data_IF_942017270116
#
_entry.id   IF_942017270116
#
_cell.length_a   1.000
_cell.length_b   1.000
_cell.length_c   1.000
_cell.angle_alpha   90.00
_cell.angle_beta   90.00
_cell.angle_gamma   90.00
#
_symmetry.space_group_name_H-M   'P 1'
#
loop_
_entity.id
_entity.type
_entity.pdbx_description
1 polymer ?
#
# COMPACT_ATOMS: atom_id res chain seq x y z
N UNK A 1 4.51 -6.31 11.43
CA UNK A 1 3.18 -5.29 10.64
C UNK A 1 2.73 -6.69 10.05
N UNK A 2 1.67 -6.46 8.73
CA UNK A 2 1.24 -7.40 8.10
C UNK A 2 1.86 -7.81 6.60
N UNK A 3 2.01 -8.63 5.99
CA UNK A 3 3.21 -8.66 5.08
C UNK A 3 2.44 -7.72 3.37
N UNK A 4 0.92 -7.87 3.56
CA UNK A 4 -0.15 -6.86 2.47
C UNK A 4 0.62 -5.44 3.26
N UNK A 5 0.29 -4.86 4.15
CA UNK A 5 0.58 -3.27 4.41
C UNK A 5 2.09 -2.81 4.46
N UNK A 6 3.09 -3.75 4.31
CA UNK A 6 4.50 -4.05 3.96
C UNK A 6 4.55 -3.51 2.54
N UNK A 7 4.34 -4.45 1.73
CA UNK A 7 3.98 -4.16 0.24
C UNK A 7 3.53 -2.71 -0.14
N UNK A 8 2.12 -2.13 0.49
CA UNK A 8 1.16 -0.72 0.36
C UNK A 8 2.91 0.26 0.43
N UNK A 9 3.20 0.14 2.08
CA UNK A 9 3.92 1.12 2.39
C UNK A 9 5.68 0.81 1.28
N UNK A 10 5.73 -0.40 1.26
CA UNK A 10 7.03 -0.13 -0.15
C UNK A 10 6.38 0.58 -1.33
N UNK A 11 5.52 0.30 -1.64
CA UNK A 11 4.97 1.52 -3.09
C UNK A 11 4.91 3.32 -2.70
N UNK A 12 5.06 3.30 -1.40
CA UNK A 12 4.02 4.38 -0.47
C UNK A 12 5.51 5.44 -0.74
N UNK A 13 6.43 4.62 0.33
CA UNK A 13 7.69 5.25 0.24
C UNK A 13 8.46 5.77 -0.21
N UNK A 14 8.85 4.90 -1.39
CA UNK A 14 9.76 6.23 -2.46
C UNK A 14 9.24 7.20 -3.30
N UNK A 15 7.71 7.03 -3.65
CA UNK A 15 7.27 7.86 -4.26
C UNK A 15 6.91 9.66 -3.31
N UNK A 16 6.81 9.24 -1.80
CA UNK A 16 6.83 10.11 -1.28
C UNK A 16 8.22 11.11 -0.64
N UNK A 17 9.22 10.11 -0.85
CA UNK A 17 10.88 10.14 -0.48
C UNK A 17 11.10 11.22 -2.16
N UNK A 18 10.66 10.57 -3.29
CA UNK A 18 10.85 11.06 -4.78
C UNK A 18 10.10 12.68 -4.82
N UNK A 19 8.90 12.21 -4.12
CA UNK A 19 8.14 13.61 -4.48
C UNK A 19 8.91 15.12 -3.45
N UNK A 20 9.00 14.54 -2.25
CA UNK A 20 9.91 15.53 -1.10
C UNK A 20 10.98 15.77 -1.93
N UNK A 21 12.24 15.26 -2.64
CA UNK A 21 13.73 15.60 -3.07
C UNK A 21 12.91 16.79 -4.21
N UNK A 22 12.29 16.09 -5.14
CA UNK A 22 11.81 16.97 -6.33
C UNK A 22 11.05 18.82 -5.96
N UNK A 23 10.25 18.63 -5.02
CA UNK A 23 9.95 19.43 -4.38
C UNK A 23 11.13 20.50 -3.81
N UNK A 24 11.66 19.82 -2.71
CA UNK A 24 13.02 20.42 -2.16
C UNK A 24 13.81 20.85 -3.18
N UNK A 25 14.29 20.45 -4.18
CA UNK A 25 15.26 21.20 -5.65
C UNK A 25 14.08 22.16 -5.72
N UNK A 26 13.03 21.83 -6.40
CA UNK A 26 12.39 23.07 -7.04
C UNK A 26 12.61 24.00 -6.00
N UNK A 27 12.09 24.05 -4.50
CA UNK A 27 11.79 25.56 -4.25
C UNK A 27 13.60 26.38 -3.76
N UNK A 28 14.49 25.78 -3.81
CA UNK A 28 15.99 26.20 -4.33
C UNK A 28 16.04 26.49 -5.79
N UNK A 29 15.36 26.21 -6.69
CA UNK A 29 15.28 27.08 -8.31
C UNK A 29 14.62 28.19 -7.85
N UNK A 30 13.23 28.38 -7.00
CA UNK A 30 12.65 29.30 -6.99
C UNK A 30 13.22 30.37 -6.65
N UNK A 31 13.84 30.18 -5.33
CA UNK A 31 14.54 31.10 -4.40
C UNK A 31 15.69 31.72 -5.22
N UNK A 32 16.31 30.73 -5.67
CA UNK A 32 17.65 31.14 -6.46
C UNK A 32 17.57 30.70 -7.58
N UNK A 33 16.76 31.39 -8.62
CA UNK A 33 16.72 31.70 -9.98
C UNK A 33 18.08 31.41 -10.80
N UNK A 34 19.13 32.20 -10.02
CA UNK A 34 20.82 32.63 -11.08
C UNK A 34 21.34 30.99 -10.63
N UNK A 35 21.35 30.30 -11.72
CA UNK A 35 22.72 28.92 -11.54
C UNK A 35 24.00 29.39 -10.59
N UNK A 36 24.89 30.53 -10.44
CA UNK A 36 25.98 30.58 -10.04
C UNK A 36 25.36 30.75 -8.09
N UNK A 37 24.46 31.63 -8.02
CA UNK A 37 23.81 32.14 -6.83
C UNK A 37 23.19 30.47 -5.96
N UNK A 38 22.87 29.91 -6.92
CA UNK A 38 22.12 28.64 -6.15
C UNK A 38 22.85 27.51 -5.61
N UNK A 39 24.15 27.89 -6.68
CA UNK A 39 25.12 26.26 -6.75
C UNK A 39 25.96 27.10 -5.20
N UNK A 40 26.42 28.13 -4.83
CA UNK A 40 26.87 28.69 -4.11
C UNK A 40 26.03 28.98 -2.80
N UNK A 41 24.62 28.90 -2.70
CA UNK A 41 23.83 28.40 -1.24
C UNK A 41 23.74 26.73 -1.33
N UNK A 42 23.46 26.22 -2.42
CA UNK A 42 23.52 24.16 -2.12
C UNK A 42 25.01 24.33 -1.29
N UNK A 43 26.24 24.75 -1.94
CA UNK A 43 27.39 23.94 -0.68
C UNK A 43 27.37 24.36 0.14
N UNK A 44 27.29 26.12 1.11
CA UNK A 44 26.84 26.23 2.17
C UNK A 44 25.97 25.94 2.86
N UNK A 45 25.26 25.64 2.74
CA UNK A 45 23.90 24.87 3.46
C UNK A 45 23.74 23.13 3.19
N UNK A 46 24.90 22.60 2.75
CA UNK A 46 24.93 21.21 2.44
C UNK A 46 24.57 20.48 1.67
N UNK A 47 23.99 21.26 0.61
CA UNK A 47 23.22 20.65 -0.44
C UNK A 47 23.58 20.04 -1.66
N UNK A 48 25.00 19.81 -1.51
CA UNK A 48 25.99 19.47 -2.19
C UNK A 48 25.63 17.97 -3.14
N UNK A 49 24.92 17.44 -1.96
CA UNK A 49 24.93 15.50 -2.43
C UNK A 49 23.30 16.00 -3.74
N UNK A 50 22.85 17.21 -3.82
CA UNK A 50 21.82 17.07 -5.30
C UNK A 50 21.97 17.21 -6.54
N UNK A 51 23.31 16.87 -6.86
CA UNK A 51 23.87 16.34 -7.98
C UNK A 51 23.64 14.97 -7.93
N UNK A 52 23.81 13.95 -6.96
CA UNK A 52 23.76 12.82 -7.14
C UNK A 52 21.81 12.35 -6.48
N UNK A 53 20.94 13.28 -6.88
CA UNK A 53 19.20 13.12 -6.84
C UNK A 53 19.31 11.97 -8.26
N UNK A 54 19.70 12.33 -9.04
CA UNK A 54 19.27 11.00 -10.30
C UNK A 54 19.63 9.62 -9.90
N UNK A 55 20.23 9.09 -8.69
CA UNK A 55 20.92 8.05 -8.53
C UNK A 55 19.95 7.29 -7.36
N UNK A 56 19.31 8.35 -6.39
CA UNK A 56 18.36 8.52 -5.65
C UNK A 56 16.97 8.05 -6.07
N UNK A 57 17.05 8.57 -6.91
CA UNK A 57 15.22 8.50 -8.62
C UNK A 57 15.44 7.21 -9.02
N UNK A 58 16.38 6.29 -9.49
CA UNK A 58 16.47 5.43 -9.94
C UNK A 58 16.39 4.54 -8.92
N UNK A 59 17.04 4.49 -7.73
CA UNK A 59 16.76 3.75 -6.32
C UNK A 59 15.35 3.65 -6.28
N UNK A 60 14.80 4.95 -6.21
CA UNK A 60 13.00 5.25 -5.28
C UNK A 60 12.65 4.34 -6.82
N UNK A 61 12.90 4.27 -8.30
CA UNK A 61 12.11 3.33 -9.40
C UNK A 61 12.09 1.86 -9.36
N UNK A 62 13.60 1.73 -8.93
CA UNK A 62 13.99 0.01 -8.56
C UNK A 62 13.39 -0.91 -7.16
N UNK A 63 13.32 0.25 -6.54
CA UNK A 63 12.08 -0.23 -5.30
C UNK A 63 10.56 -0.50 -5.70
N UNK A 64 10.09 1.10 -6.47
CA UNK A 64 8.58 0.37 -7.03
C UNK A 64 8.59 -0.26 -7.59
N UNK A 65 9.47 -0.61 -8.72
CA UNK A 65 8.84 -1.71 -9.69
C UNK A 65 8.94 -3.26 -9.23
N UNK A 66 9.62 -3.20 -8.04
CA UNK A 66 10.72 -4.75 -7.33
C UNK A 66 8.61 -4.83 -6.14
N UNK A 67 8.62 -3.71 -6.00
CA UNK A 67 7.12 -3.54 -5.12
C UNK A 67 6.07 -4.35 -5.75
N UNK A 68 5.53 -3.41 -7.15
CA UNK A 68 4.75 -3.20 -8.16
C UNK A 68 4.92 -5.59 -8.37
N UNK A 69 5.75 -5.61 -8.83
CA UNK A 69 6.13 -6.93 -9.36
C UNK A 69 5.47 -7.91 -8.40
N UNK A 70 6.21 -7.54 -7.04
CA UNK A 70 5.85 -8.58 -5.57
C UNK A 70 4.44 -8.42 -5.35
N UNK A 71 3.63 -7.42 -5.61
CA UNK A 71 2.38 -7.09 -5.21
C UNK A 71 1.26 -7.59 -6.38
N UNK A 72 1.98 -7.72 -7.38
CA UNK A 72 0.78 -8.36 -9.03
C UNK A 72 1.42 -9.95 -8.42
N UNK A 73 2.43 -10.50 -7.98
CA UNK A 73 1.98 -11.84 -7.47
C UNK A 73 1.85 -12.07 -6.29
N UNK A 74 1.71 -11.15 -5.68
CA UNK A 74 0.56 -11.56 -4.50
C UNK A 74 -0.52 -11.58 -4.53
N UNK A 75 -0.90 -11.08 -5.66
CA UNK A 75 -2.70 -10.27 -5.73
C UNK A 75 -3.35 -11.99 -6.29
N UNK A 76 -2.33 -12.71 -6.96
CA UNK A 76 -3.42 -13.90 -7.70
C UNK A 76 -3.61 -14.78 -6.27
N UNK A 77 -3.26 -14.37 -4.94
CA UNK A 77 -4.08 -15.25 -4.03
C UNK A 77 -5.13 -14.57 -3.75
N UNK A 78 -5.85 -13.50 -4.48
CA UNK A 78 -7.26 -13.31 -4.56
C UNK A 78 -7.05 -12.22 -3.32
N UNK A 79 -6.60 -10.94 -2.86
CA UNK A 79 -6.91 -10.94 -1.43
C UNK A 79 -6.35 -9.38 -1.44
N UNK A 80 -7.04 -8.06 -1.74
CA UNK A 80 -6.52 -6.54 -1.40
C UNK A 80 -5.88 -6.44 -0.53
N UNK A 81 -4.60 -5.44 -0.60
CA UNK A 81 -3.57 -5.10 0.38
C UNK A 81 -4.62 -3.89 0.70
N UNK A 82 -4.74 -3.62 2.33
CA UNK A 82 -5.47 -2.27 2.84
C UNK A 82 -3.87 -0.81 2.80
N UNK A 83 -4.95 0.05 2.11
CA UNK A 83 -3.99 1.21 1.48
C UNK A 83 -3.77 1.49 2.76
N UNK A 84 -2.24 2.43 2.10
CA UNK A 84 -2.01 3.82 3.03
C UNK A 84 -2.76 4.50 3.37
N UNK A 85 -2.99 4.92 4.43
CA UNK A 85 -3.98 6.36 4.85
C UNK A 85 -3.51 7.37 4.38
N UNK A 86 -4.33 8.51 3.85
CA UNK A 86 -4.06 9.24 3.19
C UNK A 86 -3.23 10.75 4.16
N UNK A 87 -3.35 10.55 5.51
CA UNK A 87 -2.86 11.40 6.30
C UNK A 87 -1.66 11.36 6.24
N UNK A 88 -0.73 9.50 5.42
CA UNK A 88 0.43 9.59 5.60
C UNK A 88 1.66 10.76 4.76
N UNK A 89 0.54 10.97 3.53
CA UNK A 89 1.35 11.90 2.34
C UNK A 89 1.00 13.01 2.27
N UNK A 90 -0.09 13.23 3.59
CA UNK A 90 0.32 14.90 3.67
C UNK A 90 0.34 14.71 4.67
N UNK A 91 0.96 14.18 5.78
CA UNK A 91 2.11 14.76 6.97
C UNK A 91 3.50 14.47 6.84
N UNK A 92 3.96 12.98 6.36
CA UNK A 92 5.17 12.71 6.17
C UNK A 92 6.00 13.02 5.32
N UNK A 93 5.50 13.67 3.92
CA UNK A 93 6.59 14.55 2.79
C UNK A 93 7.27 15.77 3.72
N UNK A 94 6.05 16.57 4.58
CA UNK A 94 6.20 17.87 5.16
C UNK A 94 7.49 17.36 6.57
N UNK A 95 7.17 16.59 7.26
CA UNK A 95 7.84 16.00 8.13
C UNK A 95 9.36 15.55 8.16
N UNK A 96 9.26 14.94 7.50
CA UNK A 96 10.32 14.31 6.76
C UNK A 96 11.49 15.45 6.09
N UNK A 97 10.78 16.35 4.81
CA UNK A 97 11.56 17.84 4.60
C UNK A 97 12.39 18.31 5.37
N UNK A 98 11.08 18.91 6.94
CA UNK A 98 11.75 19.54 7.65
C UNK A 98 12.96 18.78 8.90
N UNK A 99 12.95 17.53 9.10
CA UNK A 99 13.75 16.94 9.81
C UNK A 99 15.06 16.92 8.61
N UNK A 100 14.94 16.75 7.29
CA UNK A 100 15.92 16.89 6.15
C UNK A 100 16.61 17.83 6.60
N UNK A 101 15.47 19.07 6.23
CA UNK A 101 16.57 20.62 6.29
C UNK A 101 17.41 20.95 7.26
N UNK A 102 16.99 20.40 8.26
CA UNK A 102 17.83 20.67 9.95
C UNK A 102 19.04 19.85 9.76
N UNK A 103 18.86 18.49 9.68
CA UNK A 103 20.13 17.72 9.57
C UNK A 103 21.05 18.41 8.23
N UNK A 104 20.53 18.61 7.16
CA UNK A 104 21.46 19.13 6.13
C UNK A 104 22.32 20.49 6.65
N UNK A 105 21.81 21.51 7.47
CA UNK A 105 22.49 22.09 7.41
C UNK A 105 23.34 22.60 8.82
N UNK A 106 22.36 21.39 9.93
CA UNK A 106 23.54 21.19 11.34
C UNK A 106 24.85 20.26 10.77
N UNK A 107 24.49 19.14 10.22
CA UNK A 107 26.02 18.71 9.61
C UNK A 107 26.71 19.42 8.28
N UNK A 108 26.04 20.74 7.83
CA UNK A 108 27.07 21.56 7.32
C UNK A 108 27.76 22.62 8.03
N UNK A 109 27.38 22.42 9.26
CA UNK A 109 28.29 23.65 10.53
C UNK A 109 27.54 24.27 11.03
N UNK A 110 26.26 24.44 11.17
CA UNK A 110 25.45 25.76 11.66
C UNK A 110 25.31 25.24 12.65
N UNK A 111 25.52 25.97 13.45
CA UNK A 111 25.16 25.86 15.65
C UNK A 111 23.60 25.72 15.21
N UNK A 112 22.84 25.02 15.45
CA UNK A 112 21.70 24.69 16.10
C UNK A 112 20.51 24.99 14.76
N UNK A 113 20.35 25.24 14.19
CA UNK A 113 19.86 25.94 12.80
C UNK A 113 18.40 26.59 12.71
N UNK A 114 17.79 27.36 13.93
CA UNK A 114 16.34 27.29 14.61
C UNK A 114 16.01 28.35 13.50
N UNK A 115 16.66 29.46 13.14
CA UNK A 115 16.54 30.47 12.19
C UNK A 115 15.99 29.77 10.71
N UNK A 116 16.22 28.66 10.50
CA UNK A 116 16.15 28.21 8.88
C UNK A 116 14.81 28.31 8.85
N UNK A 117 13.53 28.41 10.05
CA UNK A 117 12.08 28.07 9.49
C UNK A 117 11.79 29.54 8.60
N UNK A 118 12.22 30.49 9.49
CA UNK A 118 12.52 31.99 8.49
C UNK A 118 12.59 32.02 7.27
N UNK A 119 13.26 31.18 6.61
CA UNK A 119 14.41 30.83 5.19
C UNK A 119 12.79 30.68 3.93
N UNK A 120 13.35 31.30 3.34
CA UNK A 120 12.51 31.51 1.76
C UNK A 120 12.36 29.77 1.73
N UNK A 121 13.44 29.32 1.76
CA UNK A 121 12.93 28.43 1.32
C UNK A 121 12.89 27.07 2.04
N UNK A 122 13.01 27.17 3.30
CA UNK A 122 12.23 26.10 4.08
C UNK A 122 10.61 26.45 4.00
N UNK A 123 10.18 27.72 3.58
CA UNK A 123 8.46 28.13 3.61
C UNK A 123 8.24 27.71 2.65
N UNK A 124 9.11 27.93 1.39
CA UNK A 124 8.58 26.99 -0.18
C UNK A 124 8.18 25.76 -0.21
N UNK A 125 9.90 25.27 0.23
CA UNK A 125 9.68 23.97 0.20
C UNK A 125 8.74 22.97 1.34
N UNK A 126 8.40 23.45 2.30
CA UNK A 126 7.27 23.12 3.38
C UNK A 126 6.16 23.06 2.49
N UNK A 127 5.73 24.16 1.96
CA UNK A 127 4.67 24.74 0.92
C UNK A 127 4.14 23.70 0.16
N UNK A 128 5.61 23.29 -0.80
CA UNK A 128 5.75 22.63 -1.97
C UNK A 128 5.55 20.92 -1.48
N UNK A 129 5.81 20.80 -0.48
CA UNK A 129 5.77 19.00 0.24
C UNK A 129 4.06 18.69 0.11
N UNK A 130 3.12 19.27 0.28
CA UNK A 130 2.03 19.47 0.04
C UNK A 130 1.14 18.86 -1.64
N UNK A 131 1.44 19.85 -2.65
CA UNK A 131 1.00 19.46 -3.76
C UNK A 131 1.89 18.09 -4.14
N UNK A 132 3.43 17.97 -3.81
CA UNK A 132 4.08 16.58 -4.41
C UNK A 132 3.62 15.26 -3.56
N UNK A 133 2.84 15.58 -2.07
CA UNK A 133 2.45 14.87 -1.15
C UNK A 133 0.89 14.22 -1.61
N UNK A 134 -0.13 15.10 -2.44
CA UNK A 134 -0.75 14.51 -3.13
C UNK A 134 -0.42 13.79 -4.32
N UNK A 135 0.21 14.64 -5.49
CA UNK A 135 0.11 13.86 -6.28
C UNK A 135 1.29 11.93 -6.45
N UNK A 136 2.37 12.08 -4.91
CA UNK A 136 2.09 11.08 -4.80
C UNK A 136 1.18 10.18 -3.99
N UNK A 137 0.49 10.45 -2.99
CA UNK A 137 -0.91 9.59 -3.11
C UNK A 137 -1.43 9.16 -4.12
N UNK A 138 -2.05 10.34 -4.84
CA UNK A 138 -2.50 9.92 -6.41
C UNK A 138 -1.79 8.46 -7.40
N UNK A 139 -0.38 8.99 -7.32
CA UNK A 139 0.18 7.84 -8.05
C UNK A 139 0.09 6.44 -7.51
N UNK A 140 0.42 6.71 -6.06
CA UNK A 140 0.28 5.08 -5.02
C UNK A 140 -0.75 4.96 -5.53
N UNK A 141 -2.15 5.11 -5.08
CA UNK A 141 -3.80 4.88 -5.62
C UNK A 141 -3.65 3.73 -7.44
N UNK A 142 -2.46 4.59 -8.41
CA UNK A 142 -3.36 4.33 -9.64
C UNK A 142 -2.33 2.70 -9.63
N UNK A 143 -1.12 3.02 -9.00
CA UNK A 143 -0.20 1.98 -8.81
C UNK A 143 -0.97 0.25 -8.00
N UNK A 144 -1.90 0.80 -7.40
CA UNK A 144 -2.62 -0.24 -6.21
C UNK A 144 -3.35 -0.71 -7.00
N UNK A 145 -3.94 -0.02 -7.94
CA UNK A 145 -5.39 -0.26 -8.95
C UNK A 145 -4.51 -0.88 -9.74
N UNK A 146 -3.40 -0.64 -10.49
CA UNK A 146 -3.06 -1.48 -11.74
C UNK A 146 -2.29 -2.64 -11.06
N UNK A 147 -1.84 -3.01 -10.04
CA UNK A 147 -1.50 -4.42 -9.72
C UNK A 147 -3.34 -5.15 -9.16
N UNK A 148 -4.24 -4.87 -8.78
CA UNK A 148 -5.57 -5.44 -9.13
C UNK A 148 -5.69 -5.74 -10.08
N UNK A 149 -5.44 -4.86 -10.86
CA UNK A 149 -6.71 -5.33 -12.34
C UNK A 149 -5.43 -6.62 -13.12
N UNK A 150 -4.21 -6.38 -12.96
CA UNK A 150 -2.97 -6.93 -13.79
C UNK A 150 -3.50 -8.03 -12.84
N UNK A 151 -3.56 -8.32 -11.93
CA UNK A 151 -3.45 -9.73 -10.90
C UNK A 151 -4.80 -10.44 -11.22
N UNK A 152 -5.67 -9.66 -11.57
CA UNK A 152 -6.86 -10.15 -12.18
C UNK A 152 -7.12 -10.76 -13.31
N UNK A 153 -6.65 -10.44 -14.70
CA UNK A 153 -6.46 -10.86 -15.34
C UNK A 153 -5.22 -11.45 -15.81
N UNK A 154 -4.46 -12.26 -14.62
CA UNK A 154 -3.08 -13.19 -14.83
C UNK A 154 -4.14 -13.96 -14.33
N UNK A 155 -5.15 -14.03 -13.20
CA UNK A 155 -5.56 -15.09 -12.36
C UNK A 155 -7.10 -15.75 -13.48
N UNK A 156 -7.69 -14.74 -13.83
CA UNK A 156 -8.62 -15.22 -14.82
C UNK A 156 -8.09 -15.97 -16.12
N UNK A 157 -6.84 -15.78 -16.84
CA UNK A 157 -6.07 -16.61 -17.81
C UNK A 157 -5.98 -18.16 -16.86
N UNK A 158 -4.89 -17.96 -16.17
CA UNK A 158 -4.20 -19.32 -15.67
C UNK A 158 -5.91 -19.96 -14.91
N UNK A 159 -7.04 -19.61 -14.63
CA UNK A 159 -8.10 -20.29 -14.74
C UNK A 159 -8.56 -20.85 -15.89
N UNK A 160 -8.43 -20.37 -17.17
CA UNK A 160 -8.92 -20.87 -18.70
C UNK A 160 -7.98 -21.61 -19.02
N UNK A 161 -6.72 -22.29 -18.01
CA UNK A 161 -5.88 -23.49 -18.76
C UNK A 161 -6.37 -24.62 -18.61
N UNK A 162 -6.09 -25.61 -19.40
CA UNK A 162 -6.81 -25.97 -20.30
C UNK A 162 -8.21 -27.06 -19.86
N UNK A 163 -9.30 -26.83 -20.39
CA UNK A 163 -10.64 -27.49 -20.74
C UNK A 163 -10.03 -28.68 -20.02
N UNK A 164 -10.76 -29.19 -18.59
CA UNK A 164 -10.17 -30.16 -17.75
C UNK A 164 -11.59 -31.10 -18.89
N UNK A 165 -10.79 -32.05 -19.47
CA UNK A 165 -11.63 -32.47 -20.66
C UNK A 165 -12.87 -33.27 -19.88
N UNK A 166 -13.70 -33.13 -20.64
CA UNK A 166 -15.03 -32.73 -20.86
C UNK A 166 -15.17 -35.37 -20.61
N UNK A 167 -14.79 -35.51 -19.67
CA UNK A 167 -15.78 -36.69 -19.05
C UNK A 167 -17.07 -36.50 -19.33
N UNK A 168 -17.65 -37.01 -20.28
CA UNK A 168 -19.06 -37.17 -20.45
C UNK A 168 -19.78 -38.18 -19.32
N UNK A 169 -19.49 -37.24 -18.33
CA UNK A 169 -20.08 -37.47 -17.29
C UNK A 169 -22.12 -37.95 -17.11
N UNK A 170 -22.60 -38.73 -18.16
CA UNK A 170 -23.86 -39.37 -18.07
C UNK A 170 -24.94 -39.14 -17.04
N UNK A 171 -25.86 -37.82 -17.34
CA UNK A 171 -26.25 -37.33 -16.30
C UNK A 171 -27.39 -38.24 -16.32
N UNK A 172 -27.97 -39.47 -15.51
CA UNK A 172 -28.83 -39.97 -14.82
C UNK A 172 -29.75 -38.73 -14.53
N UNK A 173 -30.96 -38.87 -15.25
CA UNK A 173 -31.91 -37.61 -14.67
C UNK A 173 -32.55 -38.77 -13.42
N UNK A 174 -32.66 -38.11 -12.69
CA UNK A 174 -33.42 -38.35 -11.02
C UNK A 174 -34.97 -38.07 -11.66
N UNK A 175 -35.48 -38.41 -12.75
CA UNK A 175 -36.82 -38.16 -12.96
C UNK A 175 -38.22 -38.98 -11.49
N UNK A 176 -38.46 -37.98 -10.56
CA UNK A 176 -39.37 -38.46 -10.26
C UNK A 176 -39.47 -39.18 -8.46
N UNK A 177 -39.17 -37.94 -7.43
CA UNK A 177 -39.66 -38.54 -6.12
C UNK A 177 -41.12 -37.77 -5.97
N UNK A 178 -42.00 -38.40 -5.82
CA UNK A 178 -43.71 -37.96 -5.63
C UNK A 178 -43.37 -37.51 -4.18
N UNK A 179 -43.48 -36.35 -3.83
CA UNK A 179 -43.97 -35.94 -2.20
C UNK A 179 -45.20 -36.05 -1.70
N UNK A 180 -45.30 -37.29 -0.75
CA UNK A 180 -46.62 -37.54 -0.18
C UNK A 180 -46.82 -36.73 0.75
N UNK A 181 -47.40 -35.86 0.97
CA UNK A 181 -48.01 -35.07 2.02
C UNK A 181 -49.17 -35.19 2.81
N UNK A 182 -48.59 -35.84 3.88
CA UNK A 182 -49.43 -37.10 5.15
C UNK A 182 -49.65 -35.63 6.34
N UNK A 183 -50.67 -34.86 5.64
CA UNK A 183 -52.03 -34.17 6.65
C UNK A 183 -52.78 -35.25 7.17
N UNK A 184 -51.86 -34.83 8.63
CA UNK A 184 -53.20 -36.02 9.49
C UNK A 184 -52.96 -36.45 10.84
N UNK A 185 -53.39 -35.38 11.72
CA UNK A 185 -53.66 -35.83 13.11
C UNK A 185 -53.11 -36.64 14.01
N UNK A 186 -53.04 -35.97 15.42
CA UNK A 186 -53.68 -36.30 16.63
C UNK A 186 -52.84 -35.72 17.89
N UNK A 187 -53.64 -34.80 18.76
CA UNK A 187 -53.23 -34.30 19.85
C UNK A 187 -53.53 -35.40 20.78
N UNK A 188 -52.39 -36.18 21.67
CA UNK A 188 -52.37 -36.73 23.03
C UNK A 188 -51.97 -36.60 23.77
N UNK A 189 -51.99 -36.82 24.96
CA UNK A 189 -51.09 -36.38 25.74
C UNK A 189 -50.04 -37.65 26.87
N UNK A 190 -49.10 -37.67 27.44
CA UNK A 190 -48.53 -38.57 28.09
C UNK A 190 -48.22 -40.01 27.60
N UNK A 191 -46.89 -40.36 28.48
CA UNK A 191 -46.46 -40.16 29.58
C UNK A 191 -45.15 -39.54 30.08
N UNK A 192 -44.44 -39.49 31.19
CA UNK A 192 -43.04 -39.49 31.34
C UNK A 192 -42.64 -40.60 32.06
N UNK A 193 -41.03 -40.73 31.91
CA UNK A 193 -39.86 -41.70 32.90
C UNK A 193 -39.61 -42.85 32.68
N UNK A 194 -38.34 -43.19 31.90
CA UNK A 194 -37.42 -43.73 32.20
C UNK A 194 -36.49 -44.10 31.48
N UNK A 195 -34.81 -42.98 31.60
CA UNK A 195 -33.93 -43.35 30.93
C UNK A 195 -32.84 -43.86 32.21
N UNK A 196 -32.84 -45.61 32.02
CA UNK A 196 -32.34 -46.34 32.90
C UNK A 196 -30.98 -46.04 32.25
N UNK A 197 -30.18 -45.65 33.56
CA UNK A 197 -28.97 -44.83 33.76
C UNK A 197 -27.60 -46.70 33.58
N UNK A 198 -27.01 -46.11 32.53
CA UNK A 198 -26.09 -47.61 32.29
C UNK A 198 -25.23 -47.74 33.76
N UNK A 199 -25.07 -49.04 34.13
CA UNK A 199 -24.61 -49.43 35.53
C UNK A 199 -22.81 -49.56 35.10
N UNK A 200 -22.09 -48.71 35.92
CA UNK A 200 -20.52 -48.83 35.79
C UNK A 200 -19.92 -49.44 37.36
N UNK A 201 -18.60 -49.68 36.94
CA UNK A 201 -17.61 -50.51 38.31
C UNK A 201 -18.58 -51.97 38.51
N UNK A 202 -17.52 -52.95 38.32
CA UNK A 202 -16.29 -53.32 38.81
C UNK A 202 -16.51 -54.76 39.63
N UNK A 203 -15.79 -55.81 39.62
CA UNK A 203 -14.60 -56.44 39.92
C UNK A 203 -14.17 -57.48 38.64
#
# INVERSE_FOLDING_TARGET
>A
MSRRRLAAWSVALPLMVAGSQVAHVLAYRLVYPQMPVRLHALLVTGHGYMARLPLVFAACAAIELIAFVTAVVGSLRRRAAPPVPAWAFGLLPPLGFAVQEFLERWLSGALFPWWMVLQPTFRIGLLLQLPFGLAAYLVARLLLRAVDEVGRALADEANLGPASGEQPGWSVSATWMPRISLLGAHTGRGPPAAAAAIFGCAV
#
